data_IF_982631318188
#
_entry.id   IF_982631318188
#
_cell.length_a   1.000
_cell.length_b   1.000
_cell.length_c   1.000
_cell.angle_alpha   90.00
_cell.angle_beta   90.00
_cell.angle_gamma   90.00
#
_symmetry.space_group_name_H-M   'P 1'
#
loop_
_entity.id
_entity.type
_entity.pdbx_description
1 polymer ?
#
# COMPACT_ATOMS: atom_id res chain seq x y z
N UNK A 1 0.07 12.20 -18.86
CA UNK A 1 -0.65 11.07 -18.88
C UNK A 1 -0.91 11.47 -16.97
N UNK A 2 -1.92 10.86 -17.26
CA UNK A 2 -2.97 11.18 -15.86
C UNK A 2 -2.39 9.86 -14.51
N UNK A 3 -2.10 10.19 -13.55
CA UNK A 3 -1.45 9.37 -12.71
C UNK A 3 -2.07 8.08 -12.72
N UNK A 4 -1.44 6.62 -12.33
CA UNK A 4 -2.12 5.73 -12.18
C UNK A 4 -2.53 5.74 -10.34
N UNK A 5 -3.96 5.24 -10.05
CA UNK A 5 -4.12 5.14 -8.71
C UNK A 5 -4.61 3.76 -8.25
N UNK A 6 -3.62 3.22 -7.29
CA UNK A 6 -3.53 2.10 -6.65
C UNK A 6 -3.79 2.05 -5.19
N UNK A 7 -4.70 1.56 -4.75
CA UNK A 7 -5.35 1.21 -3.46
C UNK A 7 -4.22 -0.31 -2.85
N UNK A 8 -4.14 -0.23 -1.77
CA UNK A 8 -3.61 -1.04 -1.36
C UNK A 8 -4.00 -1.64 -0.20
N UNK A 9 -4.73 -2.77 0.06
CA UNK A 9 -5.89 -3.74 0.73
C UNK A 9 -5.48 -4.76 1.39
N UNK A 10 -6.64 -5.00 2.78
CA UNK A 10 -6.54 -6.00 3.15
C UNK A 10 -7.18 -6.75 4.14
N UNK A 11 -7.54 -8.07 3.85
CA UNK A 11 -9.00 -8.26 4.70
C UNK A 11 -8.68 -8.41 6.41
N UNK A 12 -7.58 -8.25 6.79
CA UNK A 12 -7.10 -7.95 8.39
C UNK A 12 -5.68 -7.40 8.56
N UNK A 13 -5.76 -6.70 9.98
CA UNK A 13 -4.59 -5.94 10.66
C UNK A 13 -3.30 -6.74 10.60
N UNK A 14 -2.35 -5.83 10.51
CA UNK A 14 -1.33 -6.34 10.88
C UNK A 14 -0.35 -7.35 9.67
N UNK A 15 -0.96 -6.94 8.53
CA UNK A 15 -0.37 -7.63 7.32
C UNK A 15 0.41 -6.72 6.65
N UNK A 16 0.71 -5.66 7.32
CA UNK A 16 2.20 -5.39 6.21
C UNK A 16 1.83 -4.40 5.13
N UNK A 17 0.67 -3.87 5.31
CA UNK A 17 -0.21 -2.95 3.77
C UNK A 17 0.55 -1.80 4.02
N UNK A 18 1.20 -0.87 5.05
CA UNK A 18 1.20 0.34 5.11
C UNK A 18 2.70 0.32 4.90
N UNK A 19 3.45 -0.54 5.48
CA UNK A 19 5.25 -1.30 5.05
C UNK A 19 5.32 -1.11 3.69
N UNK A 20 4.29 -1.92 2.70
CA UNK A 20 4.37 -2.55 1.22
C UNK A 20 4.04 -0.91 0.74
N UNK A 21 3.23 -0.36 1.30
CA UNK A 21 2.89 1.11 0.34
C UNK A 21 3.70 2.13 0.28
N UNK A 22 4.31 2.38 1.46
CA UNK A 22 5.48 2.87 1.73
C UNK A 22 6.86 2.72 1.06
N UNK A 23 7.05 1.43 0.54
CA UNK A 23 8.47 1.01 0.12
C UNK A 23 8.06 1.08 -1.58
N UNK A 24 7.03 0.41 -1.79
CA UNK A 24 6.32 0.73 -3.26
C UNK A 24 6.53 2.10 -3.71
N UNK A 25 6.33 2.83 -2.74
CA UNK A 25 6.21 4.49 -3.17
C UNK A 25 7.72 5.06 -3.08
N UNK A 26 8.88 4.59 -2.09
CA UNK A 26 9.87 4.75 -2.37
C UNK A 26 10.56 4.19 -3.08
N UNK A 27 10.34 3.15 -4.11
CA UNK A 27 11.16 2.09 -5.00
C UNK A 27 10.67 3.10 -6.23
N UNK A 28 9.35 3.76 -6.71
CA UNK A 28 8.72 4.15 -7.43
C UNK A 28 9.31 5.56 -7.95
N UNK A 29 9.77 6.11 -6.68
CA UNK A 29 10.26 7.48 -6.59
C UNK A 29 12.11 7.37 -7.12
N UNK A 30 12.67 6.57 -6.25
CA UNK A 30 14.12 6.26 -6.65
C UNK A 30 14.20 5.69 -8.22
N UNK A 31 13.34 5.40 -9.15
CA UNK A 31 12.53 4.93 -10.36
C UNK A 31 11.98 6.66 -10.80
N UNK A 32 13.00 7.73 -10.56
CA UNK A 32 12.20 9.14 -10.48
C UNK A 32 10.68 9.78 -11.23
N UNK A 33 9.42 9.07 -10.59
CA UNK A 33 8.43 8.52 -10.49
C UNK A 33 8.16 9.67 -9.43
N UNK A 34 7.42 10.68 -9.18
CA UNK A 34 6.52 11.22 -8.56
C UNK A 34 5.40 10.38 -7.57
N UNK A 35 5.43 10.26 -6.55
CA UNK A 35 4.42 9.15 -5.72
C UNK A 35 3.83 10.20 -5.38
N UNK A 36 2.60 10.10 -4.95
CA UNK A 36 1.48 10.51 -3.77
C UNK A 36 0.62 9.29 -2.83
N UNK A 37 1.37 9.03 -1.72
CA UNK A 37 1.09 8.23 -0.35
C UNK A 37 0.34 8.63 0.14
N UNK A 38 -1.18 8.23 0.10
CA UNK A 38 -2.17 8.89 0.97
C UNK A 38 -2.74 7.79 1.88
N UNK A 39 -2.53 8.21 3.29
CA UNK A 39 -3.08 7.37 4.20
C UNK A 39 -4.75 7.31 4.81
N UNK A 40 -5.21 6.36 4.70
CA UNK A 40 -7.02 6.39 4.86
C UNK A 40 -6.79 5.57 6.06
N UNK A 41 -6.28 5.14 6.99
CA UNK A 41 -6.55 4.27 8.25
C UNK A 41 -5.82 5.05 9.27
N UNK A 42 -6.74 5.89 9.57
CA UNK A 42 -7.14 6.71 11.12
C UNK A 42 -6.54 6.35 12.10
N UNK A 43 -6.07 6.79 13.07
CA UNK A 43 -5.46 6.40 14.29
C UNK A 43 -3.99 6.50 14.53
N UNK A 44 -3.78 4.57 14.11
CA UNK A 44 -2.41 4.50 14.50
C UNK A 44 -1.14 5.17 13.82
N UNK A 45 -1.29 6.05 12.25
CA UNK A 45 -0.67 6.35 11.27
C UNK A 45 0.62 6.08 11.30
N UNK A 46 0.54 4.61 10.74
CA UNK A 46 1.96 3.89 10.10
C UNK A 46 3.01 4.68 9.00
N UNK A 47 1.76 4.95 8.37
CA UNK A 47 2.60 5.72 7.13
C UNK A 47 4.02 6.65 7.30
N UNK A 48 3.29 7.66 8.33
CA UNK A 48 4.30 8.83 8.94
C UNK A 48 5.49 8.53 9.36
N UNK A 49 5.37 7.92 10.41
CA UNK A 49 6.73 6.66 11.05
C UNK A 49 7.57 6.05 9.80
N UNK A 50 7.08 5.24 9.34
CA UNK A 50 8.08 4.18 8.01
C UNK A 50 8.46 4.97 7.15
N UNK A 51 7.61 6.64 6.64
CA UNK A 51 8.01 7.84 5.97
C UNK A 51 9.35 8.62 6.17
N UNK A 52 9.30 8.24 7.89
CA UNK A 52 9.98 9.72 8.07
C UNK A 52 9.34 10.76 8.28
N UNK A 53 7.89 11.48 7.84
CA UNK A 53 7.53 12.16 7.84
C UNK A 53 6.72 12.58 9.23
N UNK A 54 6.97 11.73 10.33
CA UNK A 54 6.19 11.79 11.93
C UNK A 54 6.61 12.79 12.21
N UNK A 55 5.71 13.95 12.91
CA UNK A 55 6.06 15.44 13.60
C UNK A 55 6.41 17.02 12.63
N UNK A 56 5.94 16.13 11.35
CA UNK A 56 6.05 17.19 10.35
C UNK A 56 4.76 17.45 9.24
N UNK A 57 3.92 16.95 9.46
CA UNK A 57 2.57 17.30 9.17
C UNK A 57 1.79 18.26 9.81
N UNK A 58 1.63 19.19 9.18
CA UNK A 58 0.52 20.37 9.52
C UNK A 58 -1.01 19.80 9.67
N UNK A 59 -1.03 19.85 8.26
CA UNK A 59 -2.46 19.30 8.10
C UNK A 59 -2.57 17.79 7.56
N UNK A 60 -3.68 17.14 8.00
CA UNK A 60 -3.90 15.53 7.50
C UNK A 60 -4.67 15.70 6.55
N UNK A 61 -5.54 14.22 6.20
CA UNK A 61 -6.31 14.18 4.78
C UNK A 61 -7.74 14.35 5.07
N UNK A 62 -7.72 14.78 6.79
CA UNK A 62 -9.09 15.02 7.40
C UNK A 62 -9.63 16.59 6.95
N UNK A 63 -8.29 17.52 6.86
CA UNK A 63 -8.48 18.56 6.72
C UNK A 63 -8.38 19.50 5.19
N UNK A 64 -8.13 18.19 4.42
CA UNK A 64 -8.40 18.63 3.09
C UNK A 64 -9.82 18.01 2.66
N UNK A 65 -10.19 16.93 2.98
CA UNK A 65 -11.60 16.40 2.74
C UNK A 65 -12.81 17.42 3.33
N UNK A 66 -12.56 17.95 4.70
CA UNK A 66 -13.12 19.19 4.67
C UNK A 66 -13.51 20.18 4.10
N UNK A 67 -12.10 20.70 3.14
CA UNK A 67 -12.37 21.77 3.16
C UNK A 67 -11.62 22.80 3.99
N UNK A 68 -11.03 22.63 4.96
CA UNK A 68 -10.12 23.68 5.85
C UNK A 68 -8.25 23.59 5.34
N UNK A 69 -7.96 22.94 4.29
CA UNK A 69 -6.85 23.47 3.61
C UNK A 69 -6.66 22.71 2.04
N UNK A 70 -6.50 23.46 0.64
CA UNK A 70 -5.63 22.75 -0.05
C UNK A 70 -4.77 21.83 -0.22
N UNK A 71 -4.94 20.50 -0.65
CA UNK A 71 -4.62 19.91 -0.63
C UNK A 71 -2.82 19.88 -0.95
N UNK A 72 -2.60 19.95 -1.51
CA UNK A 72 -0.89 20.83 -1.96
C UNK A 72 -0.40 21.07 -0.34
N UNK A 73 -0.74 21.75 0.72
CA UNK A 73 -0.48 21.97 1.76
C UNK A 73 -0.56 20.69 3.09
N UNK A 74 -1.23 20.04 2.59
CA UNK A 74 -0.62 18.71 3.36
C UNK A 74 -0.10 17.44 2.90
N UNK A 75 0.63 17.64 2.00
CA UNK A 75 1.33 16.96 1.40
C UNK A 75 2.93 17.27 1.84
N UNK A 76 3.80 16.17 2.38
CA UNK A 76 4.68 16.68 2.87
C UNK A 76 6.44 15.26 2.40
N UNK A 77 6.67 16.21 1.60
CA UNK A 77 8.16 14.90 1.07
C UNK A 77 8.70 14.60 2.35
N UNK A 78 8.62 13.05 1.65
CA UNK A 78 9.81 12.16 2.87
C UNK A 78 11.25 12.50 2.39
N UNK A 79 11.47 12.60 3.63
CA UNK A 79 13.53 12.73 3.63
C UNK A 79 13.79 11.32 3.64
N UNK A 80 13.07 10.08 3.65
CA UNK A 80 13.73 8.85 3.83
C UNK A 80 13.46 8.43 2.48
N UNK A 81 12.60 8.67 1.42
CA UNK A 81 12.44 8.06 0.01
C UNK A 81 11.71 9.23 -1.28
N UNK A 82 12.94 9.61 -1.03
CA UNK A 82 13.15 10.77 -2.73
C UNK A 82 12.09 10.44 -3.60
N UNK A 83 11.41 11.52 -4.10
CA UNK A 83 10.38 10.98 -4.86
C UNK A 83 8.58 10.54 -4.03
N UNK A 84 9.20 10.00 -3.26
CA UNK A 84 7.48 9.84 -2.47
C UNK A 84 7.44 11.25 -1.98
N UNK A 85 6.24 11.74 -1.53
CA UNK A 85 5.19 12.56 -0.98
C UNK A 85 4.05 11.74 -0.11
N UNK A 86 3.68 12.02 1.17
CA UNK A 86 2.96 11.97 1.89
C UNK A 86 1.40 12.49 2.30
N UNK A 87 0.61 12.20 2.24
CA UNK A 87 -0.31 12.81 2.97
C UNK A 87 -0.73 11.76 4.41
N UNK A 88 -1.07 12.11 5.57
CA UNK A 88 -0.99 11.37 6.72
C UNK A 88 -2.68 11.35 7.09
N UNK A 89 -2.89 10.31 7.71
CA UNK A 89 -4.26 9.98 8.16
C UNK A 89 -4.53 11.30 9.65
N UNK A 90 -6.07 11.22 9.77
CA UNK A 90 -5.89 11.97 11.39
C UNK A 90 -5.49 11.18 12.41
N UNK A 91 -4.92 11.94 13.35
CA UNK A 91 -5.19 10.84 14.57
C UNK A 91 -6.46 10.20 15.39
N UNK A 92 -7.17 11.19 15.30
CA UNK A 92 -8.57 10.51 15.51
C UNK A 92 -9.80 10.82 14.93
N UNK A 93 -10.70 10.29 14.80
CA UNK A 93 -11.96 10.24 13.49
C UNK A 93 -11.65 10.07 12.28
N UNK A 94 -12.45 11.04 11.34
CA UNK A 94 -12.34 11.43 10.47
C UNK A 94 -13.25 10.62 9.60
N UNK A 95 -14.16 11.11 8.34
CA UNK A 95 -15.14 10.42 7.56
C UNK A 95 -14.48 10.50 6.42
N UNK A 96 -13.95 9.05 5.73
CA UNK A 96 -13.60 9.42 4.33
C UNK A 96 -14.93 9.59 3.05
N UNK A 97 -15.53 10.20 2.74
CA UNK A 97 -16.43 10.28 1.61
C UNK A 97 -16.34 10.29 0.09
N UNK A 98 -16.89 9.37 -0.06
CA UNK A 98 -16.16 8.61 -1.58
C UNK A 98 -16.01 9.62 -2.49
N UNK A 99 -17.05 11.13 -2.79
CA UNK A 99 -17.16 12.08 -3.78
C UNK A 99 -16.20 13.10 -3.30
N UNK A 100 -15.89 13.21 -2.09
CA UNK A 100 -14.35 14.26 -1.38
C UNK A 100 -13.19 13.79 -1.99
N UNK A 101 -12.76 12.31 -1.32
CA UNK A 101 -11.69 11.94 -2.29
C UNK A 101 -11.71 11.42 -3.42
N UNK A 102 -12.37 11.47 -4.38
CA UNK A 102 -12.89 11.06 -5.78
C UNK A 102 -11.94 13.01 -5.78
N UNK A 103 -13.23 13.75 -5.63
CA UNK A 103 -12.45 15.47 -5.84
C UNK A 103 -10.88 15.45 -5.42
N UNK A 104 -10.45 14.99 -4.55
CA UNK A 104 -8.98 14.85 -4.20
C UNK A 104 -8.04 14.37 -5.00
N UNK A 105 -8.24 13.04 -5.29
CA UNK A 105 -7.67 12.34 -6.64
C UNK A 105 -7.86 12.82 -7.27
N UNK A 106 -8.76 13.26 -8.01
CA UNK A 106 -8.44 13.89 -9.71
C UNK A 106 -7.60 15.42 -9.20
N UNK A 107 -8.11 16.33 -8.46
CA UNK A 107 -7.10 17.36 -8.15
C UNK A 107 -5.26 16.90 -8.19
N UNK A 108 -5.23 16.09 -7.48
CA UNK A 108 -3.88 15.43 -6.93
C UNK A 108 -3.11 14.89 -8.58
N UNK A 109 -3.81 14.50 -9.17
CA UNK A 109 -3.73 13.83 -10.38
C UNK A 109 -2.58 14.28 -11.57
N UNK A 110 -2.61 15.41 -11.95
CA UNK A 110 -1.51 16.42 -12.65
C UNK A 110 -0.26 16.33 -12.29
N UNK A 111 -0.23 15.91 -10.87
CA UNK A 111 0.86 16.53 -10.37
C UNK A 111 1.72 15.24 -9.87
N UNK A 112 1.26 14.29 -9.73
CA UNK A 112 2.01 12.72 -9.79
C UNK A 112 1.73 11.71 -11.39
N UNK A 113 2.56 10.71 -10.60
CA UNK A 113 2.55 9.45 -11.63
C UNK A 113 1.65 8.87 -11.00
N UNK A 114 1.87 8.48 -9.89
CA UNK A 114 1.28 7.40 -9.16
C UNK A 114 0.84 7.98 -7.74
N UNK A 115 -0.92 7.44 -7.65
CA UNK A 115 -1.00 8.09 -6.53
C UNK A 115 -1.59 6.61 -5.37
N UNK A 116 -0.75 6.32 -4.57
CA UNK A 116 -1.28 5.12 -3.47
C UNK A 116 -2.19 5.61 -2.52
N UNK A 117 -3.04 4.67 -2.20
CA UNK A 117 -4.15 5.02 -1.00
C UNK A 117 -4.02 3.64 -0.25
N UNK A 118 -3.46 3.86 0.99
CA UNK A 118 -3.41 2.98 1.91
C UNK A 118 -4.90 2.58 2.80
N UNK A 119 -5.07 1.71 2.84
CA UNK A 119 -6.97 1.29 3.29
C UNK A 119 -6.52 0.97 5.10
N UNK A 120 -7.52 1.30 5.50
CA UNK A 120 -7.65 0.63 7.01
C UNK A 120 -7.81 -0.66 6.25
N UNK A 121 -7.83 -1.99 6.88
CA UNK A 121 -8.06 -3.44 7.17
C UNK A 121 -9.95 -3.56 7.02
N UNK A 122 -10.04 -4.59 6.07
CA UNK A 122 -11.61 -4.39 6.14
C UNK A 122 -11.72 -3.75 4.58
N UNK A 123 -13.55 -3.78 4.76
CA UNK A 123 -14.40 -3.49 4.20
C UNK A 123 -15.50 -2.13 4.34
N UNK A 124 -14.83 -1.56 5.14
CA UNK A 124 -15.41 -0.20 5.58
C UNK A 124 -15.43 0.94 5.10
N UNK A 125 -15.63 2.24 5.18
CA UNK A 125 -15.70 3.21 3.79
C UNK A 125 -14.13 3.82 3.53
N UNK A 126 -13.43 3.71 4.25
CA UNK A 126 -12.18 4.00 3.67
C UNK A 126 -11.84 2.84 2.64
N UNK A 127 -11.93 1.64 2.54
CA UNK A 127 -12.23 0.50 1.44
C UNK A 127 -12.73 1.25 0.23
N UNK A 128 -14.30 1.38 0.57
CA UNK A 128 -15.01 1.82 -0.70
C UNK A 128 -14.59 3.00 -1.43
N UNK A 129 -15.03 4.33 -0.89
CA UNK A 129 -14.16 5.47 -1.41
C UNK A 129 -13.18 4.88 -1.85
N UNK A 130 -11.78 4.50 -1.42
CA UNK A 130 -10.42 3.79 -2.57
C UNK A 130 -10.87 3.16 -3.35
N UNK A 131 -11.82 2.17 -3.75
CA UNK A 131 -12.23 1.24 -4.33
C UNK A 131 -12.84 2.26 -5.67
N UNK A 132 -13.57 2.96 -5.79
CA UNK A 132 -14.29 4.26 -6.36
C UNK A 132 -13.69 4.72 -7.10
N UNK A 133 -11.98 5.14 -6.73
CA UNK A 133 -11.10 6.13 -7.04
C UNK A 133 -9.71 5.28 -8.05
N UNK A 134 -9.93 3.75 -7.71
CA UNK A 134 -8.58 3.23 -7.93
C UNK A 134 -8.91 2.32 -9.29
N UNK A 135 -7.81 2.32 -10.36
CA UNK A 135 -7.61 1.58 -11.43
C UNK A 135 -6.82 -0.10 -11.06
N UNK A 136 -6.00 -0.17 -10.27
CA UNK A 136 -5.74 -1.08 -9.23
C UNK A 136 -5.68 -1.32 -8.45
N UNK A 137 -5.52 -2.95 -7.59
CA UNK A 137 -5.83 -3.18 -5.88
C UNK A 137 -4.52 -3.64 -6.06
N UNK A 138 -3.40 -3.83 -4.96
CA UNK A 138 -2.71 -4.62 -4.53
C UNK A 138 -3.43 -5.07 -3.57
N UNK A 139 -3.79 -6.53 -2.91
CA UNK A 139 -4.51 -7.56 -2.55
C UNK A 139 -3.07 -7.71 -1.47
N UNK A 140 -2.86 -7.50 0.09
CA UNK A 140 -1.63 -7.56 1.17
C UNK A 140 -2.05 -8.71 1.66
N UNK A 141 -1.79 -9.68 1.98
CA UNK A 141 -2.16 -10.91 2.67
C UNK A 141 -0.45 -11.88 3.74
N UNK A 142 -0.66 -12.36 4.25
CA UNK A 142 0.29 -12.98 4.80
C UNK A 142 -0.15 -15.00 4.55
N UNK A 143 0.65 -15.68 4.83
CA UNK A 143 0.61 -16.93 4.34
C UNK A 143 -0.40 -17.86 5.36
N UNK A 144 -1.33 -17.46 5.95
CA UNK A 144 -1.99 -17.75 6.76
C UNK A 144 -3.36 -18.04 7.03
N UNK A 145 -4.09 -19.23 7.06
CA UNK A 145 -5.47 -19.82 7.07
C UNK A 145 -6.65 -18.79 6.62
N UNK A 146 -6.56 -17.45 7.91
CA UNK A 146 -7.38 -16.25 8.11
C UNK A 146 -6.85 -15.15 7.28
N UNK A 147 -6.01 -14.42 6.84
CA UNK A 147 -5.70 -13.79 5.95
C UNK A 147 -5.85 -14.09 4.68
N UNK A 148 -5.25 -15.61 4.15
CA UNK A 148 -6.16 -16.06 3.20
C UNK A 148 -7.58 -16.06 2.61
N UNK A 149 -8.51 -16.43 3.46
CA UNK A 149 -9.60 -16.18 3.09
C UNK A 149 -10.51 -14.97 3.37
N UNK A 150 -10.07 -14.18 4.26
CA UNK A 150 -10.39 -12.85 3.99
C UNK A 150 -9.94 -12.09 3.03
N UNK A 151 -8.95 -12.43 2.06
CA UNK A 151 -8.29 -12.16 1.09
C UNK A 151 -9.12 -12.79 0.06
N UNK A 152 -9.37 -13.20 -0.32
CA UNK A 152 -10.62 -14.10 -0.99
C UNK A 152 -11.67 -13.16 -0.99
N UNK A 153 -12.65 -13.20 0.40
CA UNK A 153 -13.49 -12.02 0.61
C UNK A 153 -13.41 -10.60 -0.39
N UNK A 154 -12.26 -9.96 0.31
CA UNK A 154 -11.72 -8.38 -0.13
C UNK A 154 -11.40 -8.65 -1.80
N UNK A 155 -11.10 -9.76 -2.51
CA UNK A 155 -10.73 -9.65 -3.83
C UNK A 155 -12.14 -9.87 -4.36
N UNK A 156 -13.19 -10.42 -3.93
CA UNK A 156 -14.96 -10.39 -4.64
C UNK A 156 -14.57 -9.32 -4.27
N UNK A 157 -14.74 -8.36 -2.95
CA UNK A 157 -15.21 -7.08 -3.17
C UNK A 157 -14.91 -6.18 -4.20
N UNK A 158 -13.29 -6.37 -4.60
CA UNK A 158 -12.58 -5.58 -5.55
C UNK A 158 -13.41 -5.31 -7.03
N UNK A 159 -13.46 -7.08 -7.08
CA UNK A 159 -14.13 -7.42 -8.69
C UNK A 159 -15.60 -6.15 -8.74
N UNK A 160 -16.55 -6.54 -7.66
CA UNK A 160 -17.72 -5.77 -7.65
C UNK A 160 -17.85 -4.57 -7.94
N UNK A 161 -16.73 -3.47 -7.34
CA UNK A 161 -16.24 -2.51 -6.96
C UNK A 161 -16.12 -1.79 -8.82
N UNK A 162 -15.53 -3.09 -9.48
CA UNK A 162 -15.09 -2.70 -10.72
C UNK A 162 -13.82 -2.59 -11.08
N UNK A 163 -12.94 -2.84 -10.22
CA UNK A 163 -11.46 -2.34 -10.26
C UNK A 163 -10.75 -3.67 -11.40
N UNK A 164 -10.58 -3.50 -12.15
CA UNK A 164 -9.89 -4.53 -13.90
C UNK A 164 -8.24 -4.86 -13.19
N UNK A 165 -7.21 -4.69 -12.27
CA UNK A 165 -6.97 -4.91 -12.41
C UNK A 165 -6.51 -5.35 -10.81
N UNK A 166 -6.34 -6.79 -10.21
CA UNK A 166 -6.33 -7.12 -8.72
C UNK A 166 -5.09 -7.73 -8.83
N UNK A 167 -4.31 -7.65 -8.16
CA UNK A 167 -2.89 -8.06 -7.97
C UNK A 167 -2.40 -8.27 -6.24
N UNK A 168 -2.02 -9.71 -6.11
CA UNK A 168 -1.78 -10.22 -4.91
C UNK A 168 -0.30 -10.21 -4.25
N UNK A 169 -0.10 -9.72 -3.04
CA UNK A 169 1.19 -9.43 -2.70
C UNK A 169 1.28 -10.54 -1.51
N UNK A 170 2.19 -11.46 -1.27
CA UNK A 170 2.24 -12.65 -0.02
C UNK A 170 3.45 -11.60 0.53
N UNK A 171 3.01 -11.45 1.72
CA UNK A 171 3.88 -10.67 2.78
C UNK A 171 4.30 -11.62 3.80
N UNK A 172 5.33 -11.00 4.25
CA UNK A 172 6.54 -11.56 5.85
C UNK A 172 5.95 -13.65 5.29
N UNK A 173 6.56 -13.81 4.00
CA UNK A 173 7.13 -15.12 4.05
C UNK A 173 8.18 -15.56 4.73
N UNK A 174 8.38 -16.82 5.39
CA UNK A 174 9.60 -17.46 6.09
C UNK A 174 9.15 -19.05 5.66
N UNK A 175 10.00 -19.13 5.11
CA UNK A 175 9.46 -20.23 3.72
C UNK A 175 10.33 -21.84 4.70
N UNK A 176 10.78 -21.09 5.87
CA UNK A 176 10.67 -22.42 6.87
C UNK A 176 9.52 -22.73 7.67
N UNK A 177 8.90 -21.98 7.93
CA UNK A 177 7.56 -21.42 8.75
C UNK A 177 6.42 -22.10 7.39
N UNK A 178 6.70 -21.42 6.61
CA UNK A 178 5.42 -21.92 5.83
C UNK A 178 5.95 -23.55 5.15
N UNK A 179 6.57 -24.03 5.10
CA UNK A 179 6.83 -25.30 4.18
C UNK A 179 6.36 -26.30 5.15
N UNK A 180 6.14 -25.76 6.92
CA UNK A 180 5.33 -27.00 7.81
C UNK A 180 4.02 -26.84 8.19
N UNK A 181 3.36 -24.99 7.51
CA UNK A 181 2.12 -24.59 7.95
C UNK A 181 1.38 -25.38 7.45
N UNK A 182 0.04 -24.91 7.59
CA UNK A 182 -1.43 -25.66 7.08
C UNK A 182 -1.66 -25.24 5.26
N UNK A 183 -0.77 -24.54 4.69
CA UNK A 183 -0.89 -23.68 3.48
C UNK A 183 0.00 -24.46 2.79
N UNK A 184 -0.26 -25.70 1.96
CA UNK A 184 0.60 -26.61 0.54
C UNK A 184 1.52 -25.54 -0.08
N UNK A 185 1.13 -24.36 -0.48
CA UNK A 185 2.46 -23.93 -1.67
C UNK A 185 1.95 -22.63 -1.75
N UNK A 186 2.47 -22.08 -2.58
CA UNK A 186 2.17 -20.23 -2.85
C UNK A 186 0.57 -20.61 -4.00
N UNK A 187 0.24 -21.66 -5.08
CA UNK A 187 -0.86 -21.49 -5.85
C UNK A 187 -1.92 -22.08 -4.75
N UNK A 188 -1.46 -22.71 -3.82
CA UNK A 188 -3.10 -22.12 -3.02
C UNK A 188 -3.57 -21.07 -2.81
N UNK A 189 -2.33 -20.16 -2.47
CA UNK A 189 -2.70 -18.59 -1.90
C UNK A 189 -3.59 -18.00 -2.77
N UNK A 190 -2.81 -18.35 -4.41
CA UNK A 190 -3.73 -17.47 -5.33
C UNK A 190 -5.04 -18.23 -5.90
N UNK A 191 -5.26 -19.65 -5.69
CA UNK A 191 -6.48 -20.14 -5.70
C UNK A 191 -6.98 -19.89 -4.82
N UNK A 192 -7.22 -19.41 -3.52
CA UNK A 192 -7.65 -19.73 -2.51
C UNK A 192 -8.34 -17.58 -2.29
N UNK A 193 -6.96 -16.88 -2.66
CA UNK A 193 -7.62 -15.56 -3.15
C UNK A 193 -8.23 -15.45 -4.43
N UNK A 194 -7.89 -15.78 -5.31
CA UNK A 194 -8.38 -15.95 -7.05
C UNK A 194 -8.00 -14.37 -7.74
N UNK A 195 -6.66 -14.39 -6.83
CA UNK A 195 -5.71 -13.05 -7.67
C UNK A 195 -4.65 -13.21 -8.06
N UNK A 196 -3.80 -12.45 -9.11
CA UNK A 196 -2.76 -13.33 -9.84
C UNK A 196 -1.49 -12.54 -8.59
N UNK A 197 -0.66 -13.37 -8.37
CA UNK A 197 0.53 -13.21 -7.82
C UNK A 197 1.48 -11.75 -8.33
N UNK A 198 1.75 -10.70 -7.81
CA UNK A 198 2.79 -9.95 -8.38
C UNK A 198 3.99 -9.64 -7.67
N UNK A 199 3.86 -10.47 -5.98
CA UNK A 199 5.53 -10.47 -5.53
C UNK A 199 4.89 -11.32 -4.32
N UNK A 200 5.84 -11.73 -3.54
CA UNK A 200 6.12 -12.21 -2.42
C UNK A 200 7.36 -11.66 -1.55
N UNK A 201 6.95 -11.10 -0.74
CA UNK A 201 7.80 -10.59 0.43
C UNK A 201 8.19 -11.19 1.16
N UNK A 202 9.87 -11.33 1.50
CA UNK A 202 10.26 -12.09 3.20
C UNK A 202 9.97 -11.63 4.14
N UNK A 203 9.68 -12.05 5.67
CA UNK A 203 9.98 -11.73 6.42
C UNK A 203 11.20 -11.06 6.66
N UNK A 204 11.50 -9.65 7.51
CA UNK A 204 12.60 -9.24 7.68
C UNK A 204 12.43 -8.66 8.85
N UNK A 205 13.78 -8.72 10.04
CA UNK A 205 13.95 -8.37 11.12
C UNK A 205 14.40 -6.71 10.91
N UNK A 206 14.99 -6.51 9.87
CA UNK A 206 15.78 -5.94 9.76
C UNK A 206 14.26 -4.42 8.95
N UNK A 207 13.76 -4.87 7.90
CA UNK A 207 12.81 -4.34 8.12
C UNK A 207 12.01 -3.46 9.29
N UNK A 208 11.66 -4.61 10.07
CA UNK A 208 11.09 -3.75 11.29
C UNK A 208 11.37 -2.61 12.14
N UNK A 209 12.90 -2.92 11.94
CA UNK A 209 13.62 -2.12 13.12
C UNK A 209 13.32 -0.68 12.00
N UNK A 210 13.80 -0.61 10.73
CA UNK A 210 14.07 0.05 10.11
C UNK A 210 12.69 1.08 9.81
N UNK A 211 11.32 0.40 9.49
CA UNK A 211 10.35 0.84 9.27
C UNK A 211 10.13 1.69 11.02
N UNK A 212 10.35 1.25 11.81
CA UNK A 212 9.90 1.54 13.40
C UNK A 212 11.13 2.60 13.68
N UNK A 213 12.03 3.26 13.34
CA UNK A 213 13.19 3.95 13.29
C UNK A 213 12.59 5.03 11.70
N UNK A 214 11.94 5.25 10.74
CA UNK A 214 11.49 5.77 10.00
C UNK A 214 13.00 5.81 9.13
N UNK A 215 13.91 4.63 8.97
CA UNK A 215 15.23 4.53 8.27
C UNK A 215 14.85 3.87 6.82
N UNK A 216 15.85 4.15 5.60
CA UNK A 216 15.83 3.23 4.33
C UNK A 216 16.05 2.00 4.61
N UNK A 217 15.95 0.98 4.31
CA UNK A 217 16.55 -0.74 4.01
C UNK A 217 17.88 -0.27 3.70
N UNK A 218 18.76 -1.06 4.00
CA UNK A 218 20.30 -1.33 3.85
C UNK A 218 20.01 -1.77 2.48
N UNK A 219 21.30 -1.41 1.06
CA UNK A 219 21.59 -1.69 -0.20
C UNK A 219 22.02 -3.38 0.05
N UNK A 220 21.26 -3.98 -0.64
CA UNK A 220 21.32 -5.13 -0.92
C UNK A 220 19.64 -6.38 -0.22
N UNK A 221 19.38 -5.83 0.79
CA UNK A 221 18.48 -6.87 1.50
C UNK A 221 17.10 -7.74 0.41
N UNK A 222 17.16 -8.61 0.78
CA UNK A 222 16.16 -9.34 -0.38
C UNK A 222 15.13 -8.74 -0.08
N UNK A 223 14.25 -8.18 0.72
CA UNK A 223 13.22 -7.79 0.86
C UNK A 223 12.98 -6.43 -0.10
N UNK A 224 14.07 -5.28 -0.06
CA UNK A 224 14.34 -4.27 -0.78
C UNK A 224 14.96 -4.41 -1.96
N UNK A 225 15.24 -5.71 -2.49
CA UNK A 225 15.11 -6.28 -3.74
C UNK A 225 13.76 -6.48 -4.34
N UNK A 226 12.80 -7.35 -3.76
CA UNK A 226 11.46 -7.63 -3.92
C UNK A 226 10.65 -6.52 -3.95
N UNK A 227 10.76 -5.31 -3.09
CA UNK A 227 10.18 -4.48 -3.57
C UNK A 227 10.35 -3.28 -4.63
N UNK A 228 11.90 -3.51 -5.24
CA UNK A 228 12.25 -2.99 -6.30
C UNK A 228 11.30 -3.38 -7.45
N UNK A 229 11.25 -5.05 -7.53
CA UNK A 229 10.55 -5.74 -8.37
C UNK A 229 9.10 -5.33 -8.46
N UNK A 230 8.77 -5.65 -7.30
CA UNK A 230 7.37 -5.16 -6.92
C UNK A 230 7.20 -3.97 -8.08
N UNK A 231 8.33 -2.46 -7.96
CA UNK A 231 7.66 -1.19 -8.37
C UNK A 231 8.01 -1.26 -10.07
N UNK A 232 8.86 -2.39 -9.99
CA UNK A 232 9.12 -2.80 -11.75
C UNK A 232 7.51 -3.34 -12.51
N UNK A 233 7.16 -4.05 -11.82
CA UNK A 233 6.16 -5.26 -12.07
C UNK A 233 5.01 -3.87 -12.44
N UNK A 234 4.35 -3.12 -10.97
CA UNK A 234 3.43 -2.21 -11.44
C UNK A 234 3.89 -1.35 -12.38
N UNK A 235 4.82 -0.70 -12.92
CA UNK A 235 5.54 0.36 -14.11
C UNK A 235 5.44 -0.93 -15.41
N UNK A 236 4.61 -2.32 -15.51
CA UNK A 236 4.53 -3.13 -16.79
C UNK A 236 5.79 -3.93 -16.98
N UNK A 237 7.03 -3.83 -16.18
CA UNK A 237 8.24 -4.60 -17.02
C UNK A 237 7.90 -6.03 -16.55
N UNK A 238 8.51 -6.87 -17.18
CA UNK A 238 8.39 -8.46 -17.01
C UNK A 238 9.51 -8.36 -16.65
N UNK A 239 9.39 -8.69 -14.82
CA UNK A 239 10.61 -9.36 -14.04
C UNK A 239 9.83 -10.70 -13.87
N UNK A 240 10.43 -12.03 -14.27
CA UNK A 240 10.25 -13.09 -13.57
C UNK A 240 9.82 -12.82 -11.59
N UNK A 241 9.50 -14.07 -10.75
CA UNK A 241 9.01 -14.07 -9.38
C UNK A 241 10.45 -14.66 -9.46
N UNK A 242 10.91 -14.37 -8.24
CA UNK A 242 12.12 -15.01 -7.84
C UNK A 242 11.51 -15.13 -6.27
N UNK A 243 11.27 -16.37 -5.87
CA UNK A 243 10.71 -16.60 -3.99
C UNK A 243 12.34 -16.89 -3.55
N UNK A 244 13.19 -16.29 -2.81
CA UNK A 244 14.56 -16.52 -2.14
C UNK A 244 14.15 -16.81 -0.24
#
# INVERSE_FOLDING_TARGET
MKAKVIMIASGKGGTGKSTVSVLLGGCLGARKKKVLLIELDSGLRSVDIISGVYGKTIYDIQDVLCGRCEGGKAVVESPVYPGLSVISAPYEGGEVRPERLKKMVEAMRPYFDYILLDTAAGLGAPFQAAAGVSSMALLVITPDPVPLRDGGIVCQHLRDAGIAEIRLVINRLNLLTFRKGPIRDLDECIDTVGAQLIAVMPESMLLQKAAAAGEPLPAGEAFLQTAQNLAGRVMGEQIPLAIR
#
